data_IF_199927313062
#
_entry.id   IF_199927313062
#
_cell.length_a   1.000
_cell.length_b   1.000
_cell.length_c   1.000
_cell.angle_alpha   90.00
_cell.angle_beta   90.00
_cell.angle_gamma   90.00
#
_symmetry.space_group_name_H-M   'P 1'
#
loop_
_entity.id
_entity.type
_entity.pdbx_description
1 polymer ?
#
# COMPACT_ATOMS: atom_id res chain seq x y z
N UNK A 1 -7.36 -11.24 -21.55
CA UNK A 1 -8.42 -11.98 -22.22
C UNK A 1 -8.26 -12.54 -21.34
N UNK A 2 -10.07 -12.37 -20.86
CA UNK A 2 -10.44 -13.28 -19.77
C UNK A 2 -12.04 -13.99 -20.40
N UNK A 3 -11.69 -15.49 -19.73
CA UNK A 3 -12.86 -16.39 -20.10
C UNK A 3 -13.84 -16.74 -18.69
N UNK A 4 -14.67 -16.54 -18.74
CA UNK A 4 -15.33 -16.98 -17.17
C UNK A 4 -17.08 -17.82 -17.42
N UNK A 5 -16.98 -19.31 -16.64
CA UNK A 5 -18.30 -19.57 -16.91
C UNK A 5 -19.18 -19.09 -15.48
N UNK A 6 -20.41 -18.37 -15.45
CA UNK A 6 -21.15 -18.47 -14.29
C UNK A 6 -22.47 -19.29 -13.84
N UNK A 7 -22.34 -19.40 -13.18
CA UNK A 7 -23.76 -20.24 -12.10
C UNK A 7 -24.97 -19.29 -11.38
N UNK A 8 -25.78 -19.44 -11.73
CA UNK A 8 -26.83 -18.89 -10.33
C UNK A 8 -27.87 -19.59 -10.35
N UNK A 9 -28.56 -19.98 -9.09
CA UNK A 9 -29.25 -21.03 -8.58
C UNK A 9 -29.64 -20.67 -7.61
N UNK A 10 -31.17 -20.41 -7.37
CA UNK A 10 -31.76 -20.66 -6.22
C UNK A 10 -32.94 -21.69 -5.74
N UNK A 11 -32.69 -22.12 -4.18
CA UNK A 11 -33.61 -23.53 -4.16
C UNK A 11 -33.92 -23.21 -2.80
N UNK A 12 -35.38 -23.43 -2.62
CA UNK A 12 -35.98 -22.96 -1.23
C UNK A 12 -35.42 -21.90 -0.75
N UNK A 13 -34.53 -22.20 0.88
CA UNK A 13 -34.04 -20.90 1.33
C UNK A 13 -32.58 -20.56 1.15
N UNK A 14 -32.40 -21.18 -0.07
CA UNK A 14 -30.68 -21.20 -0.54
C UNK A 14 -30.54 -20.45 -1.25
N UNK A 15 -29.52 -19.65 -1.97
CA UNK A 15 -28.81 -19.48 -3.03
C UNK A 15 -27.49 -19.76 -3.40
N UNK A 16 -27.31 -19.70 -4.80
CA UNK A 16 -25.76 -19.59 -5.04
C UNK A 16 -25.54 -19.09 -6.07
N UNK A 17 -23.76 -17.82 -6.12
CA UNK A 17 -23.82 -17.52 -7.22
C UNK A 17 -22.56 -17.99 -7.06
N UNK A 18 -21.79 -18.78 -7.93
CA UNK A 18 -20.39 -19.21 -8.85
C UNK A 18 -20.26 -18.61 -9.63
N UNK A 19 -18.67 -18.63 -9.89
CA UNK A 19 -18.00 -18.66 -11.28
C UNK A 19 -16.71 -19.15 -10.85
N UNK A 20 -16.44 -19.80 -12.04
CA UNK A 20 -15.03 -20.04 -12.52
C UNK A 20 -14.51 -19.41 -13.57
N UNK A 21 -12.99 -19.03 -13.67
CA UNK A 21 -12.58 -18.11 -14.85
C UNK A 21 -10.63 -18.39 -14.70
N UNK A 22 -10.52 -17.92 -16.15
CA UNK A 22 -8.82 -18.01 -16.44
C UNK A 22 -8.99 -16.60 -17.20
N UNK A 23 -7.84 -15.68 -16.77
CA UNK A 23 -7.11 -14.72 -17.47
C UNK A 23 -5.83 -14.83 -17.83
N UNK A 24 -5.44 -14.26 -18.83
CA UNK A 24 -3.93 -13.93 -19.33
C UNK A 24 -4.15 -12.59 -19.47
N UNK A 25 -3.35 -11.99 -18.83
CA UNK A 25 -2.58 -10.27 -19.09
C UNK A 25 -0.98 -10.27 -19.61
N UNK A 26 -0.62 -9.63 -20.85
CA UNK A 26 0.48 -9.76 -21.53
C UNK A 26 0.54 -8.01 -21.20
N UNK A 27 1.36 -7.75 -20.83
CA UNK A 27 1.68 -5.99 -20.33
C UNK A 27 3.27 -5.88 -21.43
N UNK A 28 3.57 -4.85 -21.99
CA UNK A 28 4.42 -4.63 -22.73
C UNK A 28 4.43 -2.76 -22.30
N UNK A 29 5.75 -2.87 -22.00
CA UNK A 29 6.44 -1.32 -20.89
C UNK A 29 7.74 -0.94 -22.33
N UNK A 30 7.66 0.08 -22.87
CA UNK A 30 8.95 1.04 -23.70
C UNK A 30 8.73 2.08 -22.43
N UNK A 31 9.87 2.42 -22.67
CA UNK A 31 10.16 3.97 -21.22
C UNK A 31 11.54 4.52 -22.08
N UNK A 32 11.56 6.10 -22.12
CA UNK A 32 12.81 6.87 -22.57
C UNK A 32 12.79 7.41 -20.93
N UNK A 33 14.16 8.01 -20.36
CA UNK A 33 14.12 8.30 -19.05
C UNK A 33 15.75 9.22 -19.80
N UNK A 34 15.40 10.73 -19.57
CA UNK A 34 16.53 11.66 -20.31
C UNK A 34 16.70 12.40 -18.11
N UNK A 35 18.03 12.11 -18.26
CA UNK A 35 18.37 12.75 -16.57
C UNK A 35 19.55 13.91 -16.59
N UNK A 36 19.54 15.01 -16.50
CA UNK A 36 20.70 15.77 -16.42
C UNK A 36 21.46 15.70 -15.62
N UNK A 37 21.24 15.45 -14.09
CA UNK A 37 21.83 14.92 -13.11
C UNK A 37 22.39 16.17 -12.94
N UNK A 38 24.43 16.52 -12.75
CA UNK A 38 24.83 17.82 -12.54
C UNK A 38 25.20 18.27 -13.79
N UNK A 39 24.37 17.63 -15.15
CA UNK A 39 25.18 17.82 -16.46
C UNK A 39 24.56 19.84 -16.31
N UNK A 40 25.51 20.72 -16.59
CA UNK A 40 25.23 21.97 -17.18
C UNK A 40 24.10 22.18 -18.34
N UNK A 41 23.02 23.17 -18.53
CA UNK A 41 22.68 23.44 -19.86
C UNK A 41 23.57 24.70 -20.36
N UNK A 42 23.67 24.38 -22.10
CA UNK A 42 24.50 25.09 -22.61
C UNK A 42 23.88 26.83 -22.41
N UNK A 43 22.17 26.88 -22.33
CA UNK A 43 21.96 28.55 -22.01
C UNK A 43 21.43 28.28 -20.54
N UNK A 44 21.71 28.64 -19.77
CA UNK A 44 21.26 28.71 -18.46
C UNK A 44 19.53 29.56 -18.52
N UNK A 45 18.69 29.06 -17.72
CA UNK A 45 16.99 29.04 -17.61
C UNK A 45 16.35 28.09 -18.94
N UNK A 46 17.33 27.79 -19.66
CA UNK A 46 16.10 27.42 -20.96
C UNK A 46 15.98 25.70 -20.93
N UNK A 47 15.06 25.20 -20.00
CA UNK A 47 14.88 24.23 -19.56
C UNK A 47 13.91 23.13 -20.81
N UNK A 48 15.23 22.87 -21.66
CA UNK A 48 14.83 21.90 -22.58
C UNK A 48 15.72 20.66 -22.71
N UNK A 49 15.26 19.58 -23.05
CA UNK A 49 16.48 18.45 -23.71
C UNK A 49 17.22 18.70 -24.57
N UNK A 50 17.37 19.75 -25.05
CA UNK A 50 17.96 19.65 -26.23
C UNK A 50 19.05 20.92 -25.99
N UNK A 51 19.03 21.34 -24.66
CA UNK A 51 20.13 21.97 -23.84
C UNK A 51 21.13 21.81 -22.78
N UNK A 52 20.61 20.61 -22.51
CA UNK A 52 21.52 19.87 -21.44
C UNK A 52 22.62 19.41 -22.56
N UNK A 53 23.88 19.66 -21.63
CA UNK A 53 24.97 19.33 -22.03
C UNK A 53 25.26 17.61 -21.28
N UNK A 54 25.03 16.68 -22.90
CA UNK A 54 25.06 15.42 -22.67
C UNK A 54 26.64 14.87 -22.57
N UNK A 55 27.35 15.71 -22.63
CA UNK A 55 28.85 15.02 -22.48
C UNK A 55 29.42 14.76 -21.17
N UNK A 56 28.68 14.97 -19.98
CA UNK A 56 29.73 15.09 -18.86
C UNK A 56 28.86 13.73 -17.84
N UNK A 57 27.72 13.99 -17.23
CA UNK A 57 27.30 13.80 -16.74
C UNK A 57 25.40 13.39 -16.42
N UNK A 58 25.07 13.39 -17.70
CA UNK A 58 23.58 13.04 -18.03
C UNK A 58 23.77 11.65 -18.33
N UNK A 59 22.40 11.02 -17.81
CA UNK A 59 22.03 9.83 -18.24
C UNK A 59 20.86 9.49 -19.71
N UNK A 60 20.71 8.81 -19.76
CA UNK A 60 19.98 8.27 -20.88
C UNK A 60 19.59 6.72 -20.79
N UNK A 61 18.48 6.68 -20.13
CA UNK A 61 18.04 4.81 -20.07
C UNK A 61 16.84 4.84 -21.15
N UNK A 62 16.97 3.85 -22.02
CA UNK A 62 16.14 3.41 -22.94
C UNK A 62 15.90 1.96 -22.10
N UNK A 63 14.10 1.37 -22.05
CA UNK A 63 13.84 0.30 -21.84
C UNK A 63 13.15 0.09 -23.45
N UNK A 64 13.30 -1.06 -23.84
CA UNK A 64 12.45 -1.13 -24.99
C UNK A 64 11.56 -2.18 -24.90
N UNK A 65 10.39 -2.24 -25.16
CA UNK A 65 9.42 -4.18 -25.20
C UNK A 65 9.91 -4.90 -24.44
N UNK A 66 10.30 -4.01 -22.77
CA UNK A 66 9.75 -4.93 -21.63
C UNK A 66 8.73 -5.36 -20.86
N UNK A 67 8.72 -7.13 -21.50
CA UNK A 67 7.57 -7.72 -21.41
C UNK A 67 7.07 -8.89 -19.91
N UNK A 68 6.18 -8.61 -19.20
CA UNK A 68 5.30 -9.23 -18.52
C UNK A 68 4.14 -10.08 -18.55
N UNK A 69 4.15 -11.61 -18.75
CA UNK A 69 2.69 -12.12 -18.63
C UNK A 69 2.45 -12.38 -17.68
N UNK A 70 1.34 -12.53 -17.23
CA UNK A 70 0.57 -13.25 -15.73
C UNK A 70 -0.46 -13.85 -16.66
N UNK A 71 -0.21 -15.20 -16.41
CA UNK A 71 -1.92 -16.15 -16.22
C UNK A 71 -2.56 -16.66 -14.88
N UNK A 72 -3.70 -17.05 -15.21
CA UNK A 72 -4.35 -16.53 -13.88
C UNK A 72 -5.76 -17.73 -13.75
N UNK A 73 -5.77 -18.69 -13.07
CA UNK A 73 -7.05 -18.74 -13.49
C UNK A 73 -7.76 -19.09 -11.27
N UNK A 74 -8.87 -19.20 -11.48
CA UNK A 74 -9.80 -18.00 -10.18
C UNK A 74 -11.38 -19.62 -10.20
N UNK A 75 -11.54 -19.14 -8.83
CA UNK A 75 -13.05 -19.43 -8.51
C UNK A 75 -13.59 -18.15 -7.59
N UNK A 76 -15.18 -18.28 -7.73
CA UNK A 76 -15.11 -18.04 -6.18
C UNK A 76 -16.31 -18.29 -6.27
N UNK A 77 -17.15 -18.40 -5.22
CA UNK A 77 -18.79 -19.26 -4.77
C UNK A 77 -19.26 -18.18 -3.58
N UNK A 78 -20.69 -17.70 -3.41
CA UNK A 78 -21.34 -17.22 -2.88
C UNK A 78 -22.64 -18.20 -2.48
N UNK A 79 -22.81 -18.25 -1.14
CA UNK A 79 -23.61 -19.12 -0.64
C UNK A 79 -24.57 -18.32 0.03
N UNK A 80 -26.06 -18.39 0.12
CA UNK A 80 -26.98 -16.96 0.69
C UNK A 80 -28.26 -18.40 0.99
N UNK A 81 -28.17 -17.99 2.94
CA UNK A 81 -29.04 -18.40 3.44
C UNK A 81 -30.50 -17.74 3.84
N UNK A 82 -31.29 -17.88 3.74
CA UNK A 82 -32.61 -16.76 4.04
C UNK A 82 -32.66 -15.43 3.78
N UNK A 83 -31.71 -15.07 2.58
CA UNK A 83 -31.23 -13.65 2.45
C UNK A 83 -31.09 -12.60 3.84
N UNK A 84 -30.35 -13.79 4.54
CA UNK A 84 -30.00 -13.36 6.28
C UNK A 84 -28.49 -13.62 5.95
N UNK A 85 -27.90 -14.89 5.66
CA UNK A 85 -26.70 -14.97 5.87
C UNK A 85 -25.93 -15.26 4.78
N UNK A 86 -24.65 -14.80 4.49
CA UNK A 86 -24.13 -14.99 3.32
C UNK A 86 -22.60 -15.38 3.23
N UNK A 87 -22.30 -16.74 2.64
CA UNK A 87 -20.42 -17.39 3.15
C UNK A 87 -20.38 -17.07 1.68
N UNK A 88 -18.86 -16.07 1.79
CA UNK A 88 -18.36 -15.87 0.33
C UNK A 88 -17.05 -16.87 0.18
N UNK A 89 -16.61 -17.34 -0.72
CA UNK A 89 -15.27 -17.82 -1.20
C UNK A 89 -14.57 -17.87 -2.13
N UNK A 90 -13.60 -17.70 -2.02
CA UNK A 90 -12.97 -16.75 -3.58
C UNK A 90 -11.17 -18.16 -3.41
N UNK A 91 -10.57 -18.42 -4.22
CA UNK A 91 -9.69 -18.72 -4.79
C UNK A 91 -9.04 -18.65 -6.50
N UNK A 92 -8.02 -17.54 -6.00
CA UNK A 92 -7.05 -17.71 -7.30
C UNK A 92 -5.68 -17.84 -7.59
N UNK A 93 -4.84 -19.10 -8.19
CA UNK A 93 -3.72 -19.01 -8.37
C UNK A 93 -3.31 -18.72 -9.98
N UNK A 94 -1.86 -17.42 -9.68
CA UNK A 94 -0.90 -16.54 -10.48
C UNK A 94 -0.24 -17.28 -11.12
N UNK A 95 -0.02 -17.59 -12.37
CA UNK A 95 1.50 -17.75 -12.63
C UNK A 95 2.27 -16.42 -13.48
N UNK A 96 3.39 -15.86 -13.07
CA UNK A 96 4.33 -14.68 -13.81
C UNK A 96 5.15 -15.04 -14.12
N UNK A 97 5.31 -14.36 -15.40
CA UNK A 97 6.84 -14.54 -16.05
C UNK A 97 7.77 -14.05 -15.27
N UNK A 98 7.44 -13.33 -14.43
CA UNK A 98 9.01 -12.67 -13.54
C UNK A 98 9.58 -13.69 -12.82
N UNK A 99 8.50 -14.84 -12.42
CA UNK A 99 9.36 -16.38 -11.22
C UNK A 99 9.77 -17.16 -12.49
N UNK A 100 10.19 -17.05 -13.79
CA UNK A 100 10.87 -17.56 -15.05
C UNK A 100 12.13 -17.97 -14.39
N UNK A 101 12.70 -17.19 -13.99
CA UNK A 101 13.93 -17.45 -13.60
C UNK A 101 14.47 -17.80 -11.87
N UNK A 102 13.88 -17.99 -11.74
CA UNK A 102 13.58 -18.41 -9.96
C UNK A 102 13.61 -19.69 -9.78
N UNK A 103 14.42 -20.48 -8.54
CA UNK A 103 14.68 -21.86 -8.39
C UNK A 103 13.52 -22.69 -7.88
N UNK A 104 12.10 -21.67 -7.59
CA UNK A 104 11.22 -22.23 -7.40
C UNK A 104 10.24 -23.16 -8.64
N UNK A 105 10.19 -24.57 -7.54
CA UNK A 105 9.30 -25.65 -8.56
C UNK A 105 7.86 -24.77 -9.36
N UNK A 106 7.36 -24.45 -8.46
CA UNK A 106 5.96 -23.42 -9.16
C UNK A 106 6.46 -22.05 -9.00
N UNK A 107 5.94 -21.51 -10.12
CA UNK A 107 6.03 -20.18 -10.79
C UNK A 107 5.04 -19.38 -10.12
N UNK A 108 3.69 -20.18 -9.59
CA UNK A 108 2.15 -19.89 -9.33
C UNK A 108 2.53 -19.22 -7.56
N UNK A 109 1.60 -18.34 -7.46
CA UNK A 109 0.93 -18.15 -6.04
C UNK A 109 -0.19 -18.07 -5.94
N UNK A 110 -1.02 -18.85 -5.06
CA UNK A 110 -1.84 -18.72 -4.01
C UNK A 110 -2.40 -18.28 -3.61
N UNK A 111 -4.02 -17.64 -3.73
CA UNK A 111 -4.23 -17.02 -2.49
C UNK A 111 -5.63 -16.91 -2.10
N UNK A 112 -6.44 -17.74 -1.52
CA UNK A 112 -7.46 -17.40 -1.20
C UNK A 112 -8.45 -16.50 -0.13
N UNK A 113 -9.65 -16.48 -0.24
CA UNK A 113 -10.43 -15.65 1.13
C UNK A 113 -11.48 -15.97 1.35
N UNK A 114 -12.22 -16.00 2.71
CA UNK A 114 -13.40 -16.44 2.85
C UNK A 114 -14.08 -15.27 3.99
N UNK A 115 -15.18 -14.72 3.19
CA UNK A 115 -16.10 -13.73 4.12
C UNK A 115 -17.22 -14.37 4.16
N UNK A 116 -18.41 -13.77 5.76
CA UNK A 116 -19.14 -14.45 6.02
C UNK A 116 -19.53 -12.89 6.34
N UNK A 117 -21.41 -12.58 5.98
CA UNK A 117 -21.75 -11.60 6.13
C UNK A 117 -23.31 -11.85 6.78
N UNK A 118 -23.91 -11.21 7.81
CA UNK A 118 -25.08 -11.51 8.26
C UNK A 118 -26.05 -10.03 8.27
N UNK A 119 -26.94 -10.43 8.03
CA UNK A 119 -28.30 -9.44 7.84
C UNK A 119 -29.44 -9.71 8.96
N UNK A 120 -28.76 -8.76 9.54
CA UNK A 120 -30.04 -8.92 11.23
C UNK A 120 -31.22 -8.88 11.52
N UNK A 121 -31.70 -8.02 10.56
CA UNK A 121 -33.40 -7.86 10.24
C UNK A 121 -33.99 -8.86 9.36
N UNK A 122 -33.51 -9.58 8.98
CA UNK A 122 -33.85 -10.68 8.06
C UNK A 122 -34.15 -12.17 9.00
N UNK A 123 -33.25 -12.19 9.85
CA UNK A 123 -33.03 -13.11 10.85
C UNK A 123 -34.32 -13.07 12.70
N UNK A 124 -34.11 -11.80 12.62
CA UNK A 124 -34.77 -11.24 14.06
C UNK A 124 -36.11 -10.25 13.54
N UNK A 125 -37.22 -10.12 14.65
CA UNK A 125 -37.35 -8.98 14.37
C UNK A 125 -36.62 -7.74 15.17
N UNK A 126 -36.81 -6.47 14.57
CA UNK A 126 -35.80 -5.77 15.27
C UNK A 126 -36.79 -4.91 15.80
N UNK A 127 -36.12 -3.87 16.60
CA UNK A 127 -37.06 -2.47 16.99
C UNK A 127 -37.27 -1.25 15.86
N UNK A 128 -38.60 -0.81 16.25
CA UNK A 128 -38.88 0.31 15.18
C UNK A 128 -37.43 1.44 14.97
N UNK A 129 -37.03 1.16 16.06
CA UNK A 129 -35.79 2.36 15.92
C UNK A 129 -34.50 1.82 14.76
N UNK A 130 -34.14 0.72 14.65
CA UNK A 130 -33.71 -0.41 14.16
C UNK A 130 -33.99 -0.41 12.47
N UNK A 131 -33.53 0.72 11.43
CA UNK A 131 -33.95 -0.07 10.23
C UNK A 131 -33.32 -1.24 9.47
N UNK A 132 -31.67 -1.43 9.63
CA UNK A 132 -30.90 -2.21 9.33
C UNK A 132 -29.87 -2.05 10.19
N UNK A 133 -29.44 -3.66 10.08
CA UNK A 133 -27.94 -4.01 11.02
C UNK A 133 -27.50 -4.89 10.28
N UNK A 134 -26.25 -5.00 10.10
CA UNK A 134 -25.50 -5.86 9.07
C UNK A 134 -23.99 -6.24 10.07
N UNK A 135 -23.55 -7.28 9.88
CA UNK A 135 -22.20 -7.50 10.82
C UNK A 135 -21.42 -8.31 9.40
N UNK A 136 -20.35 -8.17 9.68
CA UNK A 136 -19.43 -8.69 8.42
C UNK A 136 -18.16 -9.51 9.16
N UNK A 137 -17.70 -10.28 8.65
CA UNK A 137 -16.23 -10.67 9.20
C UNK A 137 -15.76 -10.97 7.71
N UNK A 138 -14.16 -11.06 7.63
CA UNK A 138 -13.56 -11.66 6.41
C UNK A 138 -12.39 -12.03 6.72
N UNK A 139 -11.68 -12.91 5.86
CA UNK A 139 -9.66 -13.53 6.14
C UNK A 139 -9.48 -13.18 4.62
N UNK A 140 -8.64 -12.71 4.17
CA UNK A 140 -7.74 -12.72 2.81
C UNK A 140 -6.50 -13.26 2.73
N UNK A 141 -5.89 -13.46 1.81
CA UNK A 141 -4.80 -13.62 1.48
C UNK A 141 -4.64 -13.16 -0.12
N UNK A 142 -3.48 -12.21 -0.28
CA UNK A 142 -3.05 -11.73 -1.60
C UNK A 142 -1.60 -11.55 -1.95
N UNK A 143 -1.46 -12.03 -3.12
CA UNK A 143 0.08 -12.11 -3.69
C UNK A 143 0.29 -11.45 -3.98
N UNK A 144 1.58 -10.83 -4.30
CA UNK A 144 2.00 -9.65 -5.20
C UNK A 144 3.28 -9.88 -5.92
N UNK A 145 3.39 -9.42 -7.39
CA UNK A 145 4.02 -10.41 -8.08
C UNK A 145 5.53 -9.31 -8.17
N UNK A 146 6.95 -9.82 -8.45
CA UNK A 146 7.93 -8.93 -8.50
C UNK A 146 8.38 -7.97 -9.82
N UNK A 147 8.64 -7.15 -9.64
CA UNK A 147 9.21 -6.16 -10.36
C UNK A 147 9.71 -7.45 -11.68
N UNK A 148 10.06 -6.60 -12.87
CA UNK A 148 10.50 -6.91 -14.14
C UNK A 148 12.01 -6.86 -13.40
N UNK A 149 13.26 -7.81 -14.12
CA UNK A 149 14.58 -7.94 -14.21
C UNK A 149 14.82 -8.14 -12.54
N UNK A 150 14.04 -8.37 -11.98
CA UNK A 150 14.37 -8.76 -10.53
C UNK A 150 15.35 -10.23 -10.65
N UNK A 151 14.43 -11.10 -11.01
CA UNK A 151 15.06 -12.27 -10.60
C UNK A 151 16.03 -12.71 -12.02
N UNK A 152 16.18 -12.04 -13.28
CA UNK A 152 16.55 -12.00 -14.51
C UNK A 152 17.69 -10.19 -14.95
N UNK A 153 18.61 -10.36 -14.11
CA UNK A 153 18.96 -8.82 -14.38
C UNK A 153 19.38 -8.47 -15.97
N UNK A 154 19.76 -7.56 -16.06
CA UNK A 154 19.60 -6.73 -17.18
C UNK A 154 20.39 -5.48 -17.15
N UNK A 155 21.64 -5.64 -18.03
CA UNK A 155 22.69 -4.04 -18.24
C UNK A 155 21.57 -3.54 -19.01
N UNK A 156 22.42 -2.30 -19.46
CA UNK A 156 21.80 -1.01 -20.22
C UNK A 156 23.28 -0.64 -20.86
N UNK A 157 22.90 0.05 -21.75
CA UNK A 157 23.89 0.37 -22.39
C UNK A 157 23.75 2.00 -22.19
N UNK A 158 24.53 3.18 -21.86
CA UNK A 158 24.75 4.21 -21.43
C UNK A 158 25.01 5.24 -22.62
N UNK A 159 24.76 6.34 -22.29
CA UNK A 159 25.45 7.59 -23.47
C UNK A 159 26.74 7.28 -23.50
N UNK A 160 26.94 7.55 -25.39
CA UNK A 160 27.73 6.95 -26.07
C UNK A 160 28.10 5.49 -26.48
N UNK A 161 27.55 4.85 -26.22
CA UNK A 161 27.54 3.17 -26.14
C UNK A 161 27.87 2.34 -25.30
N UNK A 162 28.21 2.90 -24.29
CA UNK A 162 29.14 2.45 -23.58
C UNK A 162 28.30 1.11 -22.74
N UNK A 163 28.21 -0.13 -22.92
CA UNK A 163 27.38 -1.33 -22.07
C UNK A 163 28.12 -0.98 -20.81
N UNK A 164 26.82 -0.79 -19.84
CA UNK A 164 27.08 -0.97 -18.39
C UNK A 164 26.64 -2.27 -17.57
N UNK A 165 26.86 -3.34 -16.88
CA UNK A 165 26.22 -4.28 -16.42
C UNK A 165 25.37 -3.78 -15.40
N UNK A 166 24.79 -4.51 -14.94
CA UNK A 166 23.81 -3.84 -14.02
C UNK A 166 24.39 -4.11 -12.53
N UNK A 167 24.17 -3.68 -11.80
CA UNK A 167 24.72 -3.29 -10.65
C UNK A 167 24.10 -4.26 -9.65
N UNK A 168 22.94 -4.69 -9.44
CA UNK A 168 22.74 -5.61 -8.58
C UNK A 168 21.80 -7.11 -8.47
N UNK A 169 22.90 -7.88 -7.88
CA UNK A 169 22.78 -8.93 -7.96
C UNK A 169 22.02 -9.82 -7.85
N UNK A 170 21.83 -11.38 -9.34
CA UNK A 170 20.21 -11.55 -9.67
C UNK A 170 20.02 -12.50 -8.29
N UNK A 171 18.54 -12.34 -7.92
CA UNK A 171 17.97 -13.37 -6.90
C UNK A 171 17.19 -14.43 -7.45
N UNK A 172 18.29 -15.97 -7.13
CA UNK A 172 16.83 -16.69 -7.71
C UNK A 172 16.38 -17.62 -6.78
N UNK A 173 16.17 -16.95 -5.52
CA UNK A 173 15.42 -17.60 -4.46
C UNK A 173 13.86 -16.85 -3.97
N UNK A 174 13.92 -15.75 -5.32
CA UNK A 174 12.47 -15.22 -4.64
C UNK A 174 11.21 -15.60 -4.78
N UNK A 175 10.67 -14.59 -3.67
CA UNK A 175 8.99 -15.18 -3.72
C UNK A 175 8.25 -14.11 -3.57
N UNK A 176 7.11 -14.56 -4.11
CA UNK A 176 6.03 -12.88 -3.93
C UNK A 176 6.25 -12.77 -2.80
N UNK A 177 5.79 -11.51 -2.31
CA UNK A 177 5.13 -10.33 -1.58
C UNK A 177 3.73 -11.31 -0.84
N UNK A 178 3.26 -11.33 0.11
CA UNK A 178 1.92 -12.33 0.58
C UNK A 178 1.69 -11.26 1.66
N UNK A 179 0.59 -10.35 1.69
CA UNK A 179 -0.57 -10.18 2.36
C UNK A 179 -1.44 -10.15 3.00
N UNK A 180 -1.67 -10.80 4.20
CA UNK A 180 -2.66 -11.88 5.32
C UNK A 180 -3.69 -10.41 5.74
N UNK A 181 -4.79 -10.29 5.52
CA UNK A 181 -5.47 -9.71 6.01
C UNK A 181 -7.01 -10.09 6.73
N UNK A 182 -7.73 -9.73 7.86
CA UNK A 182 -8.45 -9.90 8.21
C UNK A 182 -9.16 -8.60 8.78
N UNK A 183 -10.48 -8.88 8.94
CA UNK A 183 -11.32 -7.68 8.67
C UNK A 183 -12.08 -7.98 9.62
N UNK A 184 -12.79 -7.01 10.44
CA UNK A 184 -14.54 -7.34 11.14
C UNK A 184 -15.17 -6.10 10.90
N UNK A 185 -16.57 -6.16 10.54
CA UNK A 185 -16.89 -4.47 10.68
C UNK A 185 -18.97 -5.11 11.01
N UNK A 186 -19.21 -3.87 10.85
CA UNK A 186 -20.88 -3.54 11.34
C UNK A 186 -21.25 -2.44 10.95
N UNK A 187 -22.78 -2.50 10.32
CA UNK A 187 -23.21 -1.47 9.61
C UNK A 187 -24.94 -1.41 10.69
N UNK A 188 -25.37 -0.16 10.83
CA UNK A 188 -26.36 0.02 11.38
C UNK A 188 -26.66 1.10 10.51
N UNK A 189 -28.48 1.04 10.56
CA UNK A 189 -29.06 1.77 10.18
C UNK A 189 -29.96 2.20 11.17
N UNK A 190 -30.80 3.68 11.44
CA UNK A 190 -31.50 4.09 12.38
C UNK A 190 -32.44 5.08 12.08
N UNK A 191 -33.78 4.54 12.64
CA UNK A 191 -35.05 6.27 12.62
C UNK A 191 -35.09 6.13 10.90
N UNK A 192 -35.57 4.83 10.41
CA UNK A 192 -35.81 5.20 9.24
C UNK A 192 -35.07 5.62 8.27
N UNK A 193 -33.46 5.22 7.99
CA UNK A 193 -32.59 5.69 7.33
C UNK A 193 -31.72 6.96 7.65
N UNK A 194 -32.39 7.63 8.56
CA UNK A 194 -31.82 8.83 8.66
C UNK A 194 -30.44 8.90 9.60
N UNK A 195 -30.04 8.08 10.20
CA UNK A 195 -28.94 7.77 10.94
C UNK A 195 -27.98 6.10 10.26
N UNK A 196 -26.87 6.30 10.03
CA UNK A 196 -26.27 5.41 9.66
C UNK A 196 -24.82 5.23 10.29
N UNK A 197 -24.71 4.19 10.60
CA UNK A 197 -23.20 4.01 11.46
C UNK A 197 -22.12 2.86 10.93
N UNK A 198 -21.23 2.95 9.93
CA UNK A 198 -20.30 1.73 9.83
C UNK A 198 -18.82 2.13 10.58
N UNK A 199 -18.56 0.78 11.70
CA UNK A 199 -17.66 0.66 12.22
C UNK A 199 -16.72 -0.92 11.61
N UNK A 200 -15.81 -0.61 11.21
CA UNK A 200 -14.64 -1.72 10.83
C UNK A 200 -13.33 -1.78 11.52
N UNK A 201 -12.64 -2.79 12.23
CA UNK A 201 -11.37 -2.69 12.36
C UNK A 201 -10.97 -3.83 11.47
N UNK A 202 -9.77 -3.65 11.02
CA UNK A 202 -8.91 -4.59 10.09
C UNK A 202 -7.56 -5.26 10.81
N UNK A 203 -7.13 -6.21 10.39
CA UNK A 203 -5.35 -6.55 10.66
C UNK A 203 -4.72 -6.90 9.05
N UNK A 204 -3.41 -6.50 9.00
CA UNK A 204 -2.83 -6.78 7.62
C UNK A 204 -1.56 -6.87 8.51
N UNK A 205 -1.58 -8.14 7.66
CA UNK A 205 0.15 -8.30 8.17
C UNK A 205 0.89 -8.97 6.18
N UNK A 206 2.15 -8.33 5.96
CA UNK A 206 1.94 -8.73 4.65
C UNK A 206 3.69 -8.70 5.36
N UNK A 207 4.69 -9.85 4.71
CA UNK A 207 5.99 -10.82 4.48
C UNK A 207 5.90 -10.69 3.32
N UNK A 208 7.01 -11.52 3.32
CA UNK A 208 8.34 -11.74 2.37
C UNK A 208 8.52 -10.33 1.05
N UNK A 209 8.46 -9.28 1.72
CA UNK A 209 8.49 -7.85 0.97
C UNK A 209 10.38 -8.05 0.66
N UNK A 210 10.16 -7.37 -0.74
CA UNK A 210 11.52 -7.30 -1.60
C UNK A 210 12.19 -6.01 -0.98
N UNK A 211 13.41 -5.86 -0.44
CA UNK A 211 14.32 -5.09 -0.14
C UNK A 211 15.43 -5.43 -1.14
N UNK A 212 16.39 -4.24 -1.63
CA UNK A 212 17.35 -3.87 -2.41
C UNK A 212 18.30 -3.42 -1.43
N UNK A 213 19.72 -4.09 -0.48
CA UNK A 213 20.08 -3.99 -0.06
C UNK A 213 21.65 -3.66 -0.15
N UNK A 214 22.42 -2.86 0.06
CA UNK A 214 23.90 -2.44 -0.39
C UNK A 214 24.81 -3.53 -0.55
N UNK A 215 25.87 -4.25 -0.42
CA UNK A 215 26.30 -5.20 -0.68
C UNK A 215 27.47 -4.55 0.34
N UNK A 216 28.73 -5.29 0.70
CA UNK A 216 29.77 -4.95 0.82
C UNK A 216 30.76 -4.30 0.70
N UNK A 217 32.08 -3.70 1.05
CA UNK A 217 33.14 -2.98 -0.02
C UNK A 217 33.35 -4.18 -0.84
N UNK A 218 34.01 -3.85 -1.93
CA UNK A 218 34.82 -5.03 -2.42
C UNK A 218 33.44 -6.50 -3.18
N UNK A 219 32.44 -6.35 -2.68
CA UNK A 219 31.69 -7.44 -3.93
C UNK A 219 31.16 -7.13 -5.41
N UNK A 220 30.92 -7.80 -5.87
CA UNK A 220 31.16 -7.96 -7.61
C UNK A 220 30.05 -6.73 -8.13
N UNK A 221 28.66 -6.95 -7.21
CA UNK A 221 27.31 -6.21 -7.27
C UNK A 221 27.14 -4.78 -6.26
N UNK A 222 27.14 -4.01 -6.62
CA UNK A 222 26.67 -2.88 -5.49
C UNK A 222 25.28 -2.73 -4.13
N UNK A 223 24.44 -3.90 -5.00
CA UNK A 223 23.13 -4.63 -4.62
C UNK A 223 22.86 -5.60 -4.83
N UNK A 224 22.17 -6.40 -3.49
CA UNK A 224 21.50 -7.47 -4.03
C UNK A 224 19.99 -7.40 -2.92
N UNK A 225 18.92 -8.28 -3.85
CA UNK A 225 17.47 -8.33 -3.21
C UNK A 225 17.47 -9.40 -1.80
N UNK A 226 16.64 -9.54 -1.39
CA UNK A 226 16.45 -10.03 0.15
C UNK A 226 14.87 -9.89 -0.23
N UNK A 227 14.20 -11.26 0.22
CA UNK A 227 12.92 -10.95 0.64
C UNK A 227 12.71 -11.13 2.53
N UNK A 228 12.34 -9.93 2.86
CA UNK A 228 12.71 -9.76 4.15
C UNK A 228 11.45 -9.26 4.59
N UNK A 229 11.22 -9.45 5.97
CA UNK A 229 10.36 -8.57 7.13
C UNK A 229 8.78 -9.17 7.16
N UNK A 230 7.98 -8.75 8.09
CA UNK A 230 6.81 -8.98 8.30
C UNK A 230 6.14 -7.53 9.07
N UNK A 231 5.15 -6.36 8.12
CA UNK A 231 4.87 -5.04 8.39
C UNK A 231 3.38 -5.29 8.89
N UNK A 232 3.29 -5.27 9.76
CA UNK A 232 1.96 -4.97 10.12
C UNK A 232 1.38 -3.38 10.24
N UNK A 233 0.10 -3.46 9.28
CA UNK A 233 -1.13 -2.59 9.68
C UNK A 233 -2.05 -3.24 10.88
N UNK A 234 -2.84 -2.35 11.64
CA UNK A 234 -3.67 -2.74 12.24
C UNK A 234 -4.21 -1.32 12.52
N UNK A 235 -5.73 -1.48 12.12
CA UNK A 235 -6.45 -0.09 12.14
C UNK A 235 -8.62 0.14 12.35
N UNK A 236 -8.79 1.16 12.94
CA UNK A 236 -10.23 1.21 12.81
C UNK A 236 -10.81 2.25 11.82
N UNK A 237 -11.73 2.17 11.12
CA UNK A 237 -12.32 3.45 10.32
C UNK A 237 -13.76 3.09 10.89
N UNK A 238 -14.57 4.09 10.96
CA UNK A 238 -15.91 4.63 11.38
C UNK A 238 -16.80 5.75 10.50
N UNK A 239 -17.62 5.76 10.14
CA UNK A 239 -18.35 6.49 9.13
C UNK A 239 -19.52 6.59 10.01
N UNK A 240 -20.24 7.58 10.19
CA UNK A 240 -21.26 8.25 10.67
C UNK A 240 -22.11 8.54 9.77
N UNK A 241 -22.83 9.02 9.30
CA UNK A 241 -24.18 9.24 8.66
C UNK A 241 -25.49 9.85 9.70
N UNK A 242 -25.30 11.18 9.23
CA UNK A 242 -26.94 11.49 9.68
C UNK A 242 -27.78 12.61 8.73
N UNK A 243 -29.48 12.52 8.60
CA UNK A 243 -30.04 13.56 8.02
C UNK A 243 -30.64 14.17 9.83
N UNK A 244 -30.01 15.38 10.53
CA UNK A 244 -30.84 15.86 11.34
C UNK A 244 -32.00 16.16 11.65
N UNK A 245 -32.10 17.07 10.02
CA UNK A 245 -33.43 18.27 9.97
C UNK A 245 -33.55 17.25 8.55
N UNK A 246 -34.98 16.90 8.07
CA UNK A 246 -35.27 17.03 6.70
C UNK A 246 -36.78 17.47 6.98
N UNK A 247 -37.08 18.38 6.35
CA UNK A 247 -38.04 19.18 6.11
C UNK A 247 -38.77 19.42 4.22
N UNK A 248 -40.50 19.86 3.82
CA UNK A 248 -40.19 19.92 2.66
C UNK A 248 -39.24 21.19 2.05
N UNK A 249 -38.70 22.16 2.62
CA UNK A 249 -37.99 22.82 2.27
C UNK A 249 -36.72 22.87 2.60
N UNK A 250 -36.21 22.23 3.62
CA UNK A 250 -34.72 21.97 4.19
C UNK A 250 -34.17 20.90 4.58
N UNK A 251 -32.68 20.46 4.28
CA UNK A 251 -32.75 19.06 4.55
C UNK A 251 -30.94 19.61 4.60
N UNK A 252 -30.29 19.01 5.86
CA UNK A 252 -29.39 18.74 6.30
C UNK A 252 -28.69 17.31 6.49
N UNK A 253 -27.78 17.27 5.66
CA UNK A 253 -26.97 15.89 5.65
C UNK A 253 -25.69 16.31 6.39
N UNK A 254 -24.95 15.27 7.27
CA UNK A 254 -23.71 15.42 7.56
C UNK A 254 -22.99 14.07 7.93
N UNK A 255 -22.20 14.00 7.73
CA UNK A 255 -21.37 12.38 8.04
C UNK A 255 -19.74 12.57 8.47
N UNK A 256 -19.37 11.76 9.26
CA UNK A 256 -18.31 11.81 9.82
C UNK A 256 -17.24 10.93 9.36
N UNK A 257 -16.05 10.56 8.67
CA UNK A 257 -15.34 9.81 8.67
C UNK A 257 -14.18 9.80 9.44
N UNK A 258 -14.22 8.93 10.16
CA UNK A 258 -12.44 8.83 11.07
C UNK A 258 -11.88 7.27 10.66
N UNK A 259 -10.70 7.63 10.68
CA UNK A 259 -9.79 6.32 10.25
C UNK A 259 -8.44 6.14 11.42
N UNK A 260 -7.86 5.31 11.76
CA UNK A 260 -6.49 5.31 12.56
C UNK A 260 -5.68 4.32 12.19
N UNK A 261 -4.87 4.09 11.64
CA UNK A 261 -3.98 3.29 11.38
C UNK A 261 -2.85 3.08 12.06
N UNK A 262 -2.79 1.82 12.66
CA UNK A 262 -0.89 1.82 13.47
C UNK A 262 -0.34 0.60 12.08
N UNK A 263 0.81 1.70 12.13
CA UNK A 263 1.42 0.67 11.18
C UNK A 263 3.11 -0.03 12.02
N UNK A 264 3.41 -0.99 11.92
CA UNK A 264 4.45 -1.35 12.81
C UNK A 264 5.58 -2.56 11.93
N UNK A 265 6.88 -2.13 11.81
CA UNK A 265 7.48 -3.30 11.64
C UNK A 265 7.55 -3.93 12.48
N UNK A 266 7.26 -5.53 12.41
CA UNK A 266 6.97 -6.63 13.54
C UNK A 266 8.28 -7.40 13.21
N UNK A 267 8.99 -7.33 12.05
CA UNK A 267 10.74 -7.85 11.81
C UNK A 267 11.24 -7.60 10.88
N UNK A 268 12.08 -7.48 10.71
CA UNK A 268 12.91 -7.53 9.19
C UNK A 268 13.61 -8.56 9.03
N UNK A 269 15.07 -8.89 8.30
CA UNK A 269 15.83 -9.87 8.01
C UNK A 269 16.59 -10.33 9.38
N UNK A 270 17.07 -11.14 9.19
CA UNK A 270 17.46 -11.74 10.53
C UNK A 270 18.62 -10.90 10.83
N UNK A 271 19.69 -10.61 10.21
CA UNK A 271 20.90 -10.09 9.72
C UNK A 271 20.80 -8.71 9.52
N UNK A 272 19.81 -7.78 10.07
CA UNK A 272 19.27 -6.20 9.59
C UNK A 272 18.72 -6.07 11.05
N UNK A 273 19.27 -4.97 11.93
CA UNK A 273 18.51 -4.72 12.95
C UNK A 273 18.05 -3.10 12.28
N UNK A 274 18.21 -2.76 11.26
CA UNK A 274 17.60 -1.30 10.34
C UNK A 274 17.99 -1.28 9.07
N UNK A 275 17.12 -0.98 8.35
CA UNK A 275 17.23 -0.13 6.87
C UNK A 275 16.94 1.32 6.52
N UNK A 276 17.63 1.72 6.00
CA UNK A 276 17.53 2.96 4.93
C UNK A 276 16.79 2.65 3.90
N UNK A 277 15.82 3.38 3.77
CA UNK A 277 14.82 3.35 2.37
C UNK A 277 14.93 4.26 1.47
N UNK A 278 15.42 4.24 0.54
CA UNK A 278 15.09 5.52 -0.31
C UNK A 278 16.43 5.93 -0.27
N UNK A 279 16.85 6.85 -1.09
CA UNK A 279 17.65 8.00 -1.22
C UNK A 279 17.72 8.95 0.04
N UNK A 280 18.79 9.44 0.56
CA UNK A 280 18.77 10.55 1.89
C UNK A 280 18.03 11.49 1.41
N UNK A 281 17.49 12.55 2.17
CA UNK A 281 17.17 13.56 2.16
C UNK A 281 17.81 14.91 1.34
N UNK A 282 17.68 15.70 1.17
CA UNK A 282 18.41 17.03 0.04
C UNK A 282 19.43 17.03 1.53
N UNK A 283 20.89 17.42 1.11
CA UNK A 283 22.13 17.37 2.22
C UNK A 283 22.40 16.46 3.01
N UNK A 284 21.38 14.78 3.03
CA UNK A 284 21.81 13.52 4.03
C UNK A 284 21.30 13.99 5.31
N UNK A 285 20.63 14.95 5.60
CA UNK A 285 20.00 15.44 6.85
C UNK A 285 18.94 14.25 7.64
N UNK A 286 18.14 13.89 6.59
CA UNK A 286 17.58 13.17 7.16
C UNK A 286 17.19 11.92 5.88
N UNK A 287 16.62 10.46 6.72
CA UNK A 287 16.21 9.41 6.06
C UNK A 287 14.98 8.80 6.38
N UNK A 288 14.17 7.87 5.63
CA UNK A 288 13.46 7.27 6.26
C UNK A 288 14.01 6.05 6.55
N UNK A 289 14.01 5.21 7.46
CA UNK A 289 14.66 4.09 8.44
C UNK A 289 13.76 3.61 9.01
N UNK A 290 13.76 1.92 8.71
CA UNK A 290 13.20 0.69 9.22
C UNK A 290 13.53 0.04 10.34
N UNK A 291 13.00 0.13 11.28
CA UNK A 291 14.12 -0.94 12.44
C UNK A 291 12.48 -1.23 12.90
N UNK A 292 12.71 -2.45 13.68
CA UNK A 292 11.78 -3.55 14.73
C UNK A 292 11.11 -2.83 15.14
N UNK A 293 10.23 -3.30 15.63
CA UNK A 293 9.46 -2.04 16.59
C UNK A 293 8.64 -0.20 16.16
N UNK A 294 9.37 -0.16 15.14
CA UNK A 294 9.02 0.83 14.65
C UNK A 294 7.93 1.17 13.49
N UNK A 295 7.71 2.68 12.75
CA UNK A 295 6.83 2.59 11.54
C UNK A 295 7.55 2.68 10.37
N UNK A 296 7.09 2.28 9.19
CA UNK A 296 7.67 2.05 8.17
C UNK A 296 7.97 3.51 7.40
N UNK A 297 7.02 4.17 8.11
CA UNK A 297 6.92 6.03 7.99
C UNK A 297 7.71 6.71 8.60
N UNK A 298 8.82 6.25 9.10
CA UNK A 298 9.72 6.73 10.70
C UNK A 298 10.66 7.65 9.88
N UNK A 299 10.86 8.69 10.30
CA UNK A 299 11.80 9.52 9.75
C UNK A 299 13.24 9.66 10.73
N UNK A 300 14.62 9.70 10.13
CA UNK A 300 15.53 9.60 11.50
C UNK A 300 16.26 10.90 10.34
N UNK A 301 16.67 11.89 11.55
CA UNK A 301 17.63 12.97 11.30
C UNK A 301 18.37 13.28 12.11
N UNK A 302 19.57 14.24 11.77
CA UNK A 302 19.94 14.95 12.89
C UNK A 302 19.10 15.54 14.04
N UNK A 303 19.45 15.67 15.21
CA UNK A 303 19.41 16.28 16.27
C UNK A 303 20.14 16.89 17.21
N UNK A 304 20.20 17.74 17.88
CA UNK A 304 20.85 18.26 19.28
C UNK A 304 21.05 17.70 20.01
N UNK A 305 22.32 17.34 20.94
CA UNK A 305 22.37 16.46 21.90
C UNK A 305 21.88 17.31 23.25
N UNK A 306 21.20 16.36 23.48
CA UNK A 306 20.47 17.09 24.92
C UNK A 306 20.63 16.30 26.37
N UNK A 307 21.10 16.90 27.29
CA UNK A 307 21.46 16.59 28.87
C UNK A 307 20.36 15.98 29.23
N UNK A 308 20.61 14.74 30.30
CA UNK A 308 19.58 14.92 31.21
C UNK A 308 18.36 15.05 32.07
N UNK A 309 18.50 16.08 31.81
CA UNK A 309 17.44 17.69 32.45
C UNK A 309 16.59 17.79 30.77
N UNK A 310 16.94 17.43 29.68
CA UNK A 310 16.62 17.87 28.22
C UNK A 310 17.00 18.81 27.77
N UNK A 311 18.40 19.77 28.08
CA UNK A 311 18.58 21.14 27.81
C UNK A 311 19.55 20.92 26.65
N UNK A 312 19.44 21.54 25.45
CA UNK A 312 20.64 21.44 24.70
C UNK A 312 21.68 21.43 25.58
N UNK A 313 23.08 21.01 24.81
CA UNK A 313 23.91 21.02 25.30
C UNK A 313 24.90 21.78 23.91
N UNK A 314 25.89 22.68 24.50
CA UNK A 314 26.42 23.78 23.66
C UNK A 314 27.84 23.59 23.86
N UNK A 315 28.61 23.34 22.50
CA UNK A 315 29.97 23.17 22.56
C UNK A 315 31.14 24.25 23.06
N UNK A 316 32.08 24.18 22.84
CA UNK A 316 33.13 25.17 23.75
C UNK A 316 32.89 26.82 22.74
N UNK A 317 32.32 26.71 21.65
CA UNK A 317 32.04 27.24 20.51
C UNK A 317 31.25 28.31 21.17
N UNK A 318 30.30 28.24 21.90
CA UNK A 318 29.05 28.15 21.94
C UNK A 318 28.03 27.78 21.33
N UNK A 319 27.65 26.85 20.12
CA UNK A 319 27.28 26.45 19.26
C UNK A 319 26.39 25.05 19.84
N UNK A 320 24.90 24.89 19.64
CA UNK A 320 24.47 23.73 19.74
C UNK A 320 25.32 23.02 19.49
N UNK A 321 25.74 21.41 20.39
CA UNK A 321 26.00 20.65 19.78
C UNK A 321 25.26 19.29 19.08
N UNK A 322 25.57 18.99 17.51
CA UNK A 322 24.78 18.02 16.99
C UNK A 322 25.02 16.49 17.72
N UNK A 323 24.17 15.16 17.82
CA UNK A 323 24.62 14.06 18.45
C UNK A 323 25.84 13.51 17.32
N UNK A 324 26.53 12.91 17.97
CA UNK A 324 27.88 13.04 17.18
C UNK A 324 27.81 12.18 15.59
N UNK A 325 28.38 12.27 14.71
CA UNK A 325 28.28 12.03 13.51
C UNK A 325 27.89 10.68 12.86
N UNK A 326 26.98 10.76 11.88
CA UNK A 326 26.54 9.46 11.82
C UNK A 326 25.31 9.21 12.96
N UNK A 327 25.05 9.54 14.11
CA UNK A 327 24.01 9.00 14.60
C UNK A 327 22.83 10.05 14.27
N UNK A 328 21.39 8.85 14.07
CA UNK A 328 20.34 10.08 14.04
C UNK A 328 19.66 9.66 14.97
N UNK A 329 18.02 10.12 14.81
CA UNK A 329 17.09 10.05 15.86
C UNK A 329 15.91 10.27 15.60
N UNK A 330 14.94 9.22 15.75
CA UNK A 330 13.44 9.72 14.99
C UNK A 330 13.14 11.18 15.16
N UNK A 331 12.75 11.92 14.14
CA UNK A 331 12.53 13.00 13.98
C UNK A 331 11.04 13.21 14.07
N UNK A 332 10.11 12.58 13.08
CA UNK A 332 9.10 12.34 12.90
C UNK A 332 8.49 11.25 12.40
N UNK A 333 7.49 10.70 11.53
CA UNK A 333 6.77 9.81 10.66
C UNK A 333 5.70 10.68 10.02
N UNK A 334 6.09 9.82 8.58
CA UNK A 334 5.27 10.23 7.87
C UNK A 334 3.59 9.90 7.32
N UNK A 335 3.12 9.37 8.02
CA UNK A 335 2.00 8.42 8.29
C UNK A 335 1.13 9.17 9.81
N UNK A 336 -0.07 9.92 8.97
CA UNK A 336 -0.83 10.67 10.14
C UNK A 336 -1.62 9.88 11.26
N UNK A 337 -1.55 10.36 12.15
CA UNK A 337 -1.98 10.05 13.60
C UNK A 337 -3.08 9.29 13.32
N UNK A 338 -4.27 9.94 12.83
CA UNK A 338 -5.35 9.80 12.21
C UNK A 338 -6.25 10.65 10.71
N UNK A 339 -6.83 10.16 10.48
CA UNK A 339 -7.80 10.98 9.44
C UNK A 339 -9.08 11.38 10.01
N UNK A 340 -9.52 12.36 9.61
CA UNK A 340 -10.82 12.92 9.70
C UNK A 340 -11.21 13.77 8.98
N UNK A 341 -12.64 13.33 8.38
CA UNK A 341 -13.75 13.65 7.74
C UNK A 341 -14.83 14.75 7.95
N UNK A 342 -14.92 15.84 7.85
CA UNK A 342 -16.15 16.22 8.54
C UNK A 342 -17.06 16.89 7.28
N UNK A 343 -18.25 16.34 6.71
CA UNK A 343 -19.04 16.87 5.51
C UNK A 343 -19.94 17.44 6.07
N UNK A 344 -20.86 18.39 5.51
CA UNK A 344 -21.70 19.10 5.76
C UNK A 344 -22.27 19.15 4.54
N UNK A 345 -24.07 18.76 4.40
CA UNK A 345 -24.79 19.49 3.27
C UNK A 345 -26.10 19.81 3.57
N UNK A 346 -25.99 20.94 2.97
CA UNK A 346 -27.42 21.89 3.54
C UNK A 346 -28.00 22.01 2.04
N UNK A 347 -29.75 22.06 1.93
CA UNK A 347 -30.30 22.61 0.89
C UNK A 347 -31.34 22.81 1.38
N UNK A 348 -31.63 24.15 1.06
CA UNK A 348 -33.04 24.93 1.19
C UNK A 348 -34.18 25.21 0.22
N UNK A 349 -34.83 24.91 -0.08
CA UNK A 349 -35.29 24.63 -1.73
C UNK A 349 -34.88 24.54 -2.89
N UNK A 350 -34.08 25.74 -3.50
CA UNK A 350 -33.28 25.87 -5.07
C UNK A 350 -31.67 25.84 -4.81
N UNK A 351 -31.62 26.04 -3.34
CA UNK A 351 -29.99 26.22 -2.67
C UNK A 351 -29.66 25.18 -2.11
N UNK A 352 -28.27 24.75 -2.69
CA UNK A 352 -27.27 24.28 -2.30
C UNK A 352 -25.93 24.15 -1.50
N UNK A 353 -25.35 24.50 0.21
CA UNK A 353 -24.13 24.39 0.34
C UNK A 353 -23.82 24.10 1.27
N UNK A 354 -22.62 23.46 0.71
CA UNK A 354 -21.41 22.36 1.04
C UNK A 354 -20.48 22.50 1.75
N UNK A 355 -19.67 22.05 2.46
CA UNK A 355 -18.59 22.25 3.01
C UNK A 355 -17.89 21.12 3.54
N UNK A 356 -16.46 20.89 3.94
CA UNK A 356 -15.60 20.08 4.67
C UNK A 356 -15.12 20.62 5.33
N UNK A 357 -14.53 19.98 6.56
CA UNK A 357 -13.66 19.47 7.51
C UNK A 357 -12.70 18.91 7.45
N UNK A 358 -11.24 18.71 7.02
CA UNK A 358 -10.64 17.68 7.08
C UNK A 358 -9.51 18.07 8.00
N UNK A 359 -8.63 16.79 8.64
CA UNK A 359 -7.77 16.89 9.60
C UNK A 359 -6.90 15.70 9.66
N UNK A 360 -5.75 15.73 10.31
CA UNK A 360 -5.05 14.43 10.02
C UNK A 360 -3.98 14.95 11.57
#
# INVERSE_FOLDING_TARGET
GDLMAKLNKSWDDFSLNAAIGTSITDTRTSALRLDSKTASLYYPNVFTIANINMSSSAYIEELDDARRQMQSFFAMAQLGYKESLYLDVTARNDWSSTLAFTERKSRGFFYPSVGLSWIIPKSFSMPSLISFGKVRASWSKVGNDIPLFVSNTVGHIAAGGIPQPNDTAPFGTLKPEMSSSFEIGTEWKFFDYRMDVDLTFYKTNTKEQLFSLPSSAGAAYKYYFVNAGNIQNMGVELTLGAVPILTNQFKWNTTLNFSRNKNEVKKLHDDLASFIQGNEGFSSSYAMRLVEGGSFGDIYGKAFERDKYGAIVYGRDGLPQEIGSGNTVKVGNCNPAFLLGWGNSFTYKDFSYYFLIDGH
#
